data_IF_282865622988
#
_entry.id   IF_282865622988
#
_cell.length_a   1.000
_cell.length_b   1.000
_cell.length_c   1.000
_cell.angle_alpha   90.00
_cell.angle_beta   90.00
_cell.angle_gamma   90.00
#
_symmetry.space_group_name_H-M   'P 1'
#
loop_
_entity.id
_entity.type
_entity.pdbx_description
1 polymer ?
#
# COMPACT_ATOMS: atom_id res chain seq x y z
N UNK A 1 -61.47 -49.88 -24.22
CA UNK A 1 -60.51 -49.17 -22.96
C UNK A 1 -59.36 -49.32 -23.85
N UNK A 2 -58.59 -47.91 -24.28
CA UNK A 2 -58.29 -47.28 -23.64
C UNK A 2 -57.14 -47.11 -22.77
N UNK A 3 -55.81 -46.71 -23.37
CA UNK A 3 -54.46 -46.04 -22.79
C UNK A 3 -54.09 -45.68 -24.39
N UNK A 4 -53.87 -44.13 -24.21
CA UNK A 4 -52.91 -43.39 -25.03
C UNK A 4 -52.09 -42.91 -24.03
N UNK A 5 -50.78 -42.90 -24.73
CA UNK A 5 -49.56 -42.33 -23.68
C UNK A 5 -48.35 -41.94 -24.95
N UNK A 6 -48.75 -40.91 -25.66
CA UNK A 6 -47.59 -40.14 -26.76
C UNK A 6 -46.22 -40.21 -25.88
N UNK A 7 -45.33 -40.82 -26.43
CA UNK A 7 -43.95 -40.37 -26.67
C UNK A 7 -43.50 -38.75 -27.26
N UNK A 8 -43.44 -37.88 -25.64
CA UNK A 8 -42.93 -36.74 -25.78
C UNK A 8 -41.52 -36.68 -26.68
N UNK A 9 -41.69 -36.38 -27.46
CA UNK A 9 -39.87 -35.51 -28.04
C UNK A 9 -40.16 -34.45 -27.35
N UNK A 10 -38.90 -34.45 -26.43
CA UNK A 10 -37.77 -33.41 -25.83
C UNK A 10 -36.70 -32.72 -26.66
N UNK A 11 -37.24 -31.49 -27.49
CA UNK A 11 -36.31 -30.57 -28.48
C UNK A 11 -35.34 -30.19 -27.18
N UNK A 12 -34.01 -30.54 -28.48
CA UNK A 12 -32.48 -29.94 -27.96
C UNK A 12 -32.57 -28.37 -28.51
N UNK A 13 -32.68 -27.56 -27.68
CA UNK A 13 -32.35 -26.23 -27.94
C UNK A 13 -31.02 -26.32 -27.71
N UNK A 14 -30.19 -25.91 -29.05
CA UNK A 14 -28.78 -25.88 -28.56
C UNK A 14 -28.52 -24.41 -28.32
N UNK A 15 -28.90 -24.04 -26.90
CA UNK A 15 -28.26 -22.17 -26.61
C UNK A 15 -27.16 -21.88 -27.00
N UNK A 16 -26.81 -21.46 -28.31
CA UNK A 16 -25.47 -20.68 -28.61
C UNK A 16 -25.32 -19.43 -27.26
N UNK A 17 -24.20 -20.24 -26.60
CA UNK A 17 -23.63 -19.11 -25.51
C UNK A 17 -23.37 -17.97 -26.29
N UNK A 18 -23.45 -16.90 -25.89
CA UNK A 18 -22.70 -16.02 -26.81
C UNK A 18 -21.73 -15.43 -25.41
N UNK A 19 -20.24 -16.21 -25.77
CA UNK A 19 -19.26 -15.71 -24.97
C UNK A 19 -18.81 -14.23 -24.72
N UNK A 20 -19.81 -12.92 -23.72
CA UNK A 20 -19.06 -11.81 -24.42
C UNK A 20 -17.83 -12.18 -23.78
N UNK A 21 -16.90 -11.90 -24.69
CA UNK A 21 -15.45 -11.26 -24.76
C UNK A 21 -15.47 -10.15 -23.72
N UNK A 22 -15.29 -9.97 -22.70
CA UNK A 22 -14.67 -8.85 -22.12
C UNK A 22 -13.82 -8.61 -22.63
N UNK A 23 -13.35 -7.14 -23.33
CA UNK A 23 -12.57 -6.54 -24.09
C UNK A 23 -11.95 -6.35 -22.65
N UNK A 24 -10.79 -6.62 -22.30
CA UNK A 24 -9.86 -5.45 -21.54
C UNK A 24 -9.68 -3.76 -21.84
N UNK A 25 -10.79 -3.06 -21.66
CA UNK A 25 -10.11 -1.87 -22.25
C UNK A 25 -8.66 -2.00 -21.39
N UNK A 26 -7.82 -1.31 -22.66
CA UNK A 26 -6.36 -1.18 -22.92
C UNK A 26 -6.91 0.16 -21.90
N UNK A 27 -6.00 -0.05 -20.30
CA UNK A 27 -6.20 1.27 -19.44
C UNK A 27 -5.48 2.42 -20.46
N UNK A 28 -6.47 3.16 -20.19
CA UNK A 28 -5.47 5.09 -20.63
C UNK A 28 -4.10 5.13 -19.99
N UNK A 29 -3.22 5.60 -20.81
CA UNK A 29 -1.85 6.02 -20.67
C UNK A 29 -1.98 6.93 -19.60
N UNK A 30 -0.86 7.04 -17.96
CA UNK A 30 -1.22 7.71 -17.22
C UNK A 30 -0.93 9.20 -17.55
N UNK A 31 -1.65 9.80 -17.12
CA UNK A 31 -1.95 11.46 -17.61
C UNK A 31 -1.53 11.88 -16.16
N UNK A 32 -0.86 13.03 -16.46
CA UNK A 32 -0.62 14.58 -14.88
C UNK A 32 -1.63 15.14 -15.41
N UNK A 33 -2.24 15.38 -14.47
CA UNK A 33 -3.49 16.32 -14.21
C UNK A 33 -3.04 18.22 -13.56
N UNK A 34 -2.68 18.62 -14.10
CA UNK A 34 -2.22 19.70 -13.08
C UNK A 34 -3.51 20.57 -12.68
N UNK A 35 -3.91 20.77 -11.20
CA UNK A 35 -4.83 21.12 -10.35
C UNK A 35 -4.06 22.62 -10.30
N UNK A 36 -3.04 22.96 -9.76
CA UNK A 36 -2.25 24.68 -9.39
C UNK A 36 -0.98 24.89 -10.07
N UNK A 37 -1.17 25.89 -10.44
CA UNK A 37 0.57 26.02 -10.74
C UNK A 37 1.25 26.08 -9.84
N UNK A 38 1.23 25.83 -8.63
CA UNK A 38 1.99 25.62 -7.46
C UNK A 38 2.70 24.41 -7.68
N UNK A 39 2.17 23.53 -8.22
CA UNK A 39 2.81 22.15 -9.13
C UNK A 39 3.95 22.32 -9.89
N UNK A 40 4.24 23.37 -10.10
CA UNK A 40 5.47 23.35 -10.99
C UNK A 40 7.06 23.56 -10.36
N UNK A 41 6.37 23.92 -8.34
CA UNK A 41 7.91 23.27 -7.43
C UNK A 41 8.38 21.70 -7.23
N UNK A 42 7.11 20.89 -7.80
CA UNK A 42 6.89 19.46 -7.09
C UNK A 42 7.49 18.77 -8.93
N UNK A 43 6.93 18.91 -9.82
CA UNK A 43 7.02 18.72 -11.44
C UNK A 43 7.67 19.52 -12.55
N UNK A 44 8.32 19.41 -12.87
CA UNK A 44 8.36 19.98 -14.63
C UNK A 44 7.12 19.60 -15.38
N UNK A 45 6.58 21.16 -16.40
CA UNK A 45 5.96 21.38 -17.13
C UNK A 45 5.70 19.73 -17.86
N UNK A 46 6.76 19.12 -18.71
CA UNK A 46 6.75 18.46 -19.40
C UNK A 46 7.44 16.91 -18.82
N UNK A 47 7.30 16.70 -17.63
CA UNK A 47 7.32 15.45 -16.98
C UNK A 47 6.44 14.30 -17.58
N UNK A 48 6.60 13.05 -17.85
CA UNK A 48 6.21 12.02 -18.20
C UNK A 48 6.41 10.89 -17.17
N UNK A 49 5.22 10.11 -16.92
CA UNK A 49 5.30 8.90 -16.06
C UNK A 49 5.74 7.64 -17.08
N UNK A 50 6.94 6.84 -16.43
CA UNK A 50 7.60 5.84 -17.69
C UNK A 50 6.81 4.62 -16.25
N UNK A 51 6.31 3.67 -17.21
CA UNK A 51 6.39 2.43 -16.95
C UNK A 51 7.33 1.83 -16.43
N UNK A 52 8.02 1.14 -15.53
CA UNK A 52 9.62 0.38 -15.61
C UNK A 52 8.97 -1.07 -14.74
N UNK A 53 7.68 -1.76 -14.92
CA UNK A 53 7.51 -2.76 -14.06
C UNK A 53 6.00 -3.17 -14.71
N UNK A 54 6.12 -4.47 -15.21
CA UNK A 54 4.58 -5.17 -15.17
C UNK A 54 4.85 -6.95 -14.86
N UNK A 55 3.18 -6.76 -15.38
CA UNK A 55 3.32 -8.71 -14.88
C UNK A 55 3.41 -9.13 -13.22
N UNK A 56 3.10 -7.96 -12.89
CA UNK A 56 2.95 -7.86 -11.15
C UNK A 56 1.44 -8.34 -10.95
N UNK A 57 1.31 -9.41 -9.75
CA UNK A 57 -0.31 -9.68 -9.57
C UNK A 57 -0.52 -8.37 -8.82
N UNK A 58 -0.02 -7.43 -7.68
CA UNK A 58 -0.50 -6.21 -6.71
C UNK A 58 0.95 -5.60 -6.83
N UNK A 59 1.31 -4.58 -7.28
CA UNK A 59 1.75 -3.81 -6.82
C UNK A 59 2.17 -3.20 -5.32
N UNK A 60 3.01 -3.47 -4.19
CA UNK A 60 2.70 -2.97 -3.41
C UNK A 60 4.21 -2.43 -2.69
N UNK A 61 4.27 -1.74 -1.61
CA UNK A 61 5.30 -1.47 -0.57
C UNK A 61 6.90 -0.85 -1.27
N UNK A 62 6.43 0.31 -1.70
CA UNK A 62 7.58 0.50 -2.21
C UNK A 62 9.10 0.99 -1.35
N UNK A 63 10.11 0.97 -1.72
CA UNK A 63 10.94 1.50 -0.91
C UNK A 63 12.20 1.66 -1.75
N UNK A 64 13.01 3.36 -1.59
CA UNK A 64 14.29 3.44 -2.91
C UNK A 64 15.27 3.41 -1.66
N UNK A 65 16.16 2.26 -2.17
CA UNK A 65 17.33 1.98 -1.50
C UNK A 65 18.71 3.05 -2.03
N UNK A 66 19.14 3.99 -1.24
CA UNK A 66 19.94 4.91 -2.13
C UNK A 66 20.96 4.76 -2.31
N UNK A 67 21.96 3.72 -1.41
CA UNK A 67 23.07 3.22 -1.68
C UNK A 67 23.24 1.92 -2.92
N UNK A 68 22.24 1.64 -3.21
CA UNK A 68 22.24 0.45 -4.10
C UNK A 68 21.74 1.41 -5.17
N UNK A 69 21.19 2.52 -5.83
CA UNK A 69 20.37 3.19 -6.49
C UNK A 69 19.29 2.08 -7.46
N UNK A 70 18.54 1.14 -6.30
CA UNK A 70 17.78 0.62 -6.29
C UNK A 70 15.93 0.56 -5.72
N UNK A 71 15.14 0.78 -6.50
CA UNK A 71 13.68 0.11 -5.72
C UNK A 71 13.84 -0.85 -5.42
N UNK A 72 13.07 -1.60 -4.45
CA UNK A 72 12.28 -2.79 -3.93
C UNK A 72 11.16 -2.30 -3.61
N UNK A 73 9.98 -3.24 -4.21
CA UNK A 73 8.66 -2.80 -3.89
C UNK A 73 8.35 -5.10 -4.17
N UNK A 74 6.56 -4.77 -3.17
CA UNK A 74 6.42 -5.94 -3.27
C UNK A 74 5.42 -6.76 -4.30
N UNK A 75 5.40 -7.69 -4.12
CA UNK A 75 3.75 -8.44 -4.54
C UNK A 75 3.65 -10.00 -3.73
N UNK A 76 2.29 -8.72 -2.96
CA UNK A 76 1.92 -9.20 -1.33
C UNK A 76 1.21 -11.11 -2.13
N UNK A 77 0.91 -11.06 -2.56
CA UNK A 77 -0.13 -12.40 -2.97
C UNK A 77 0.94 -13.09 -3.70
N UNK A 78 1.87 -12.96 -4.61
CA UNK A 78 3.20 -13.71 -5.04
C UNK A 78 4.32 -14.06 -4.17
N UNK A 79 4.16 -13.48 -3.12
CA UNK A 79 4.81 -13.85 -1.76
C UNK A 79 6.38 -13.47 -2.20
N UNK A 80 6.26 -12.35 -3.32
CA UNK A 80 8.05 -12.26 -3.62
C UNK A 80 8.19 -10.15 -3.58
N UNK A 81 9.23 -10.10 -2.59
CA UNK A 81 9.87 -8.71 -3.32
C UNK A 81 10.61 -8.65 -3.93
N UNK A 82 10.45 -7.85 -4.70
CA UNK A 82 11.35 -7.57 -6.35
C UNK A 82 12.06 -6.38 -6.25
N UNK A 83 13.36 -6.14 -6.97
CA UNK A 83 14.08 -5.59 -7.27
C UNK A 83 13.78 -4.39 -8.90
N UNK A 84 14.01 -3.47 -8.71
CA UNK A 84 14.45 -2.42 -9.80
C UNK A 84 15.30 -1.41 -9.62
N UNK A 85 16.61 -1.61 -11.11
CA UNK A 85 17.07 -0.83 -10.92
C UNK A 85 17.18 -0.40 -12.68
N UNK A 86 17.93 0.92 -13.49
CA UNK A 86 18.26 1.45 -14.30
C UNK A 86 18.71 0.02 -15.70
N UNK A 87 19.45 -0.56 -14.69
CA UNK A 87 20.59 -1.20 -15.43
C UNK A 87 19.57 -2.58 -15.88
N UNK A 88 19.69 -3.41 -14.76
CA UNK A 88 19.09 -4.67 -14.78
C UNK A 88 17.61 -5.05 -14.62
N UNK A 89 16.43 -3.93 -15.21
CA UNK A 89 15.17 -3.76 -15.16
C UNK A 89 14.66 -4.11 -13.96
N UNK A 90 13.92 -5.46 -13.79
CA UNK A 90 13.19 -5.94 -12.65
C UNK A 90 13.97 -7.50 -12.44
N UNK A 91 13.94 -8.03 -11.17
CA UNK A 91 14.71 -9.07 -10.56
C UNK A 91 14.33 -9.25 -9.28
N UNK A 92 14.16 -10.74 -9.18
CA UNK A 92 13.81 -11.09 -7.73
C UNK A 92 14.81 -10.88 -6.82
N UNK A 93 14.35 -10.12 -5.43
CA UNK A 93 15.12 -9.41 -4.13
C UNK A 93 15.18 -10.85 -3.35
N UNK A 94 13.69 -11.04 -3.03
CA UNK A 94 13.62 -12.06 -1.92
C UNK A 94 12.42 -12.82 -1.97
N UNK A 95 12.59 -14.20 -1.80
CA UNK A 95 11.31 -15.16 -2.13
C UNK A 95 11.13 -16.14 -1.26
N UNK A 96 10.40 -17.23 -0.55
CA UNK A 96 9.57 -16.25 -0.14
C UNK A 96 9.71 -14.88 0.25
N UNK A 97 8.75 -13.70 0.94
CA UNK A 97 9.30 -13.06 1.20
C UNK A 97 8.62 -12.41 2.10
N UNK A 98 7.17 -12.87 2.53
CA UNK A 98 6.49 -13.48 4.05
C UNK A 98 6.56 -14.62 4.57
N UNK A 99 5.91 -15.16 4.98
CA UNK A 99 5.30 -16.34 5.47
C UNK A 99 5.84 -17.40 4.52
N UNK A 100 7.14 -18.56 4.60
CA UNK A 100 7.58 -19.45 3.84
C UNK A 100 6.36 -20.75 4.15
N UNK A 101 5.49 -20.94 5.01
CA UNK A 101 4.76 -21.64 4.95
C UNK A 101 3.26 -21.28 5.22
N UNK A 102 1.98 -21.12 4.81
CA UNK A 102 0.68 -21.12 5.31
C UNK A 102 0.01 -22.19 4.64
N UNK A 103 -1.80 -21.57 5.40
CA UNK A 103 -2.48 -22.56 4.74
C UNK A 103 -3.69 -20.92 4.00
N UNK A 104 -3.42 -21.68 2.37
CA UNK A 104 -4.08 -20.67 1.85
C UNK A 104 -5.70 -20.68 1.72
N UNK A 105 -6.66 -21.36 2.64
CA UNK A 105 -7.59 -21.18 3.06
C UNK A 105 -7.93 -20.52 4.65
N UNK A 106 -6.63 -19.55 5.07
CA UNK A 106 -6.45 -19.32 5.98
C UNK A 106 -6.05 -17.69 5.83
N UNK A 107 -4.77 -17.75 5.33
CA UNK A 107 -3.84 -16.63 4.97
C UNK A 107 -4.48 -16.07 3.66
N UNK A 108 -4.57 -15.06 2.81
CA UNK A 108 -4.95 -15.04 1.53
C UNK A 108 -3.22 -14.12 0.57
N UNK A 109 -2.89 -13.08 1.62
CA UNK A 109 -1.22 -12.38 1.51
C UNK A 109 -0.14 -12.95 2.12
N UNK A 110 0.66 -14.34 1.46
CA UNK A 110 1.43 -14.61 2.59
C UNK A 110 2.89 -13.89 2.43
N UNK A 111 2.85 -13.06 1.55
CA UNK A 111 3.95 -12.04 1.44
C UNK A 111 3.95 -11.18 2.33
N UNK A 112 5.62 -9.73 2.09
CA UNK A 112 5.33 -9.27 2.64
C UNK A 112 5.18 -7.93 2.05
N UNK A 113 3.94 -6.94 2.37
CA UNK A 113 3.62 -6.02 2.11
C UNK A 113 4.54 -4.80 2.09
N UNK A 114 4.02 -3.70 3.24
CA UNK A 114 4.90 -2.28 3.35
C UNK A 114 6.51 -2.62 3.67
N UNK A 115 7.03 -1.50 2.84
CA UNK A 115 8.66 -1.61 3.22
C UNK A 115 8.74 -0.22 3.71
N UNK A 116 10.11 -0.11 4.73
CA UNK A 116 10.82 1.08 4.98
C UNK A 116 12.07 0.67 4.91
N UNK A 117 13.00 2.06 5.36
CA UNK A 117 14.50 1.67 5.61
C UNK A 117 13.82 2.21 7.29
N UNK A 118 14.70 1.28 7.96
CA UNK A 118 15.61 2.16 9.47
C UNK A 118 16.56 3.27 9.10
N UNK A 119 16.36 3.52 10.36
CA UNK A 119 17.62 4.85 10.85
C UNK A 119 19.21 4.15 10.72
N UNK A 120 19.38 3.09 10.48
CA UNK A 120 21.00 2.43 10.51
C UNK A 120 20.92 1.84 8.74
N UNK A 121 19.18 1.77 7.87
CA UNK A 121 19.43 1.77 6.77
C UNK A 121 18.78 -0.07 6.48
N UNK A 122 19.11 -0.68 7.56
CA UNK A 122 18.39 -1.57 7.49
C UNK A 122 16.28 -1.94 6.83
N UNK A 123 16.40 -3.19 6.29
CA UNK A 123 14.87 -2.74 5.47
C UNK A 123 14.32 -3.69 6.44
N UNK A 124 13.03 -2.97 6.65
CA UNK A 124 11.97 -3.22 7.77
C UNK A 124 10.68 -3.56 6.81
N UNK A 125 10.15 -4.62 6.88
CA UNK A 125 9.14 -5.69 6.50
C UNK A 125 8.09 -5.39 7.05
N UNK A 126 6.46 -5.06 6.53
CA UNK A 126 5.44 -5.06 6.85
C UNK A 126 5.03 -6.51 6.63
N UNK A 127 5.04 -7.85 7.34
CA UNK A 127 4.98 -8.84 6.86
C UNK A 127 3.39 -9.50 7.31
N UNK A 128 3.15 -9.59 6.41
CA UNK A 128 1.61 -9.94 6.30
C UNK A 128 1.16 -11.27 6.07
N UNK A 129 1.88 -12.08 5.67
CA UNK A 129 1.78 -13.50 5.88
C UNK A 129 2.32 -14.28 7.65
N UNK A 130 3.65 -13.26 7.80
CA UNK A 130 3.80 -14.18 8.84
C UNK A 130 3.47 -13.45 10.30
N UNK A 131 2.32 -11.76 9.81
CA UNK A 131 1.40 -11.73 11.41
C UNK A 131 2.46 -10.95 11.80
N UNK A 132 3.71 -10.18 11.04
CA UNK A 132 4.92 -9.59 12.23
C UNK A 132 5.59 -8.48 11.47
N UNK A 133 6.14 -7.38 12.32
CA UNK A 133 7.17 -6.49 11.84
C UNK A 133 8.60 -6.72 11.60
N UNK A 134 9.19 -7.24 10.30
CA UNK A 134 10.64 -8.58 10.65
C UNK A 134 11.69 -6.57 9.81
N UNK A 135 12.80 -7.30 10.17
CA UNK A 135 14.14 -6.60 10.10
C UNK A 135 15.16 -7.61 9.48
N UNK A 136 15.35 -6.97 7.96
CA UNK A 136 16.18 -7.56 6.86
C UNK A 136 17.87 -6.94 7.04
N UNK A 137 18.61 -7.15 7.29
CA UNK A 137 19.90 -6.91 7.28
C UNK A 137 20.37 -6.69 5.56
N UNK A 138 20.41 -5.89 4.71
CA UNK A 138 21.05 -5.60 3.65
C UNK A 138 22.14 -6.64 3.23
N UNK A 139 23.08 -6.81 3.76
CA UNK A 139 24.50 -7.08 3.65
C UNK A 139 24.53 -8.63 3.98
N UNK A 140 24.38 -9.11 5.37
CA UNK A 140 24.15 -10.60 5.67
C UNK A 140 23.23 -11.07 5.45
N UNK A 141 21.81 -10.79 4.78
CA UNK A 141 21.07 -11.16 4.21
C UNK A 141 20.03 -11.65 5.85
N UNK A 142 20.51 -11.66 6.55
CA UNK A 142 19.77 -11.90 8.54
C UNK A 142 18.56 -11.48 8.29
N UNK A 143 17.47 -12.18 8.63
CA UNK A 143 16.19 -11.47 9.32
C UNK A 143 16.06 -11.73 10.33
N UNK A 144 15.10 -10.99 10.73
CA UNK A 144 14.96 -10.82 12.82
C UNK A 144 13.58 -10.37 12.69
N UNK A 145 12.52 -10.79 13.39
CA UNK A 145 11.45 -10.53 13.78
C UNK A 145 11.18 -9.14 14.76
N UNK A 146 11.23 -8.23 14.94
CA UNK A 146 10.82 -7.33 15.22
C UNK A 146 9.84 -7.38 16.37
N UNK A 147 8.80 -7.46 15.71
CA UNK A 147 7.35 -7.29 16.58
C UNK A 147 6.29 -8.04 15.83
N UNK A 148 5.55 -9.19 17.09
CA UNK A 148 4.94 -10.37 16.44
C UNK A 148 3.73 -10.30 17.40
N UNK A 149 3.52 -9.75 18.23
CA UNK A 149 2.25 -9.46 19.27
C UNK A 149 2.23 -8.34 20.06
N UNK A 150 1.03 -8.36 20.03
CA UNK A 150 0.68 -7.20 20.87
C UNK A 150 -0.75 -7.97 21.94
N UNK A 151 -0.31 -8.04 23.67
CA UNK A 151 -0.65 -7.98 24.26
C UNK A 151 -1.12 -9.94 24.35
N UNK A 152 -0.11 -10.41 23.96
CA UNK A 152 -0.12 -11.95 23.87
C UNK A 152 -0.47 -12.34 22.96
N UNK A 153 -1.16 -11.42 21.81
CA UNK A 153 -2.35 -11.78 20.47
C UNK A 153 -1.66 -11.50 19.31
N UNK A 154 -1.47 -12.21 18.20
CA UNK A 154 -0.79 -11.77 16.81
C UNK A 154 -1.67 -10.99 16.33
N UNK A 155 -1.06 -10.23 15.77
CA UNK A 155 -1.71 -9.16 14.79
C UNK A 155 -2.20 -9.61 13.64
N UNK A 156 -3.35 -8.91 13.39
CA UNK A 156 -3.97 -8.87 11.74
C UNK A 156 -3.14 -9.71 10.67
N UNK A 157 -2.67 -8.71 10.44
CA UNK A 157 -1.45 -8.75 8.69
C UNK A 157 -1.20 -7.03 9.00
N UNK A 158 -0.06 -7.05 9.43
CA UNK A 158 0.61 -5.87 9.39
C UNK A 158 1.00 -5.27 7.61
N UNK A 159 0.29 -4.25 7.45
CA UNK A 159 0.27 -3.76 6.33
C UNK A 159 1.35 -2.84 5.81
N UNK A 160 1.58 -1.41 6.47
CA UNK A 160 2.03 -0.78 5.93
C UNK A 160 2.76 0.05 7.33
N UNK A 161 4.27 1.19 7.25
CA UNK A 161 4.79 1.50 8.07
C UNK A 161 5.84 3.29 8.17
N UNK A 162 5.70 3.69 8.97
CA UNK A 162 6.49 4.90 9.14
C UNK A 162 7.75 5.09 10.32
N UNK A 163 8.98 5.23 9.62
CA UNK A 163 9.61 5.11 10.84
C UNK A 163 10.18 6.82 11.54
N UNK A 164 9.80 7.25 12.22
CA UNK A 164 10.22 8.61 12.95
C UNK A 164 11.58 8.54 13.23
N UNK A 165 12.00 9.90 13.18
CA UNK A 165 13.40 10.56 13.38
C UNK A 165 14.10 9.58 14.75
N UNK A 166 13.03 9.41 15.29
CA UNK A 166 13.44 8.76 17.34
C UNK A 166 13.65 7.23 16.77
N UNK A 167 13.57 6.80 15.60
CA UNK A 167 13.45 5.22 15.88
C UNK A 167 12.29 4.49 15.99
N UNK A 168 11.31 5.03 16.46
CA UNK A 168 9.83 4.15 16.65
C UNK A 168 9.13 4.38 14.99
N UNK A 169 8.59 2.84 14.96
CA UNK A 169 7.66 2.65 14.04
C UNK A 169 6.36 2.45 14.47
N UNK A 170 5.55 3.30 13.42
CA UNK A 170 4.33 3.73 13.38
C UNK A 170 4.08 2.41 12.06
N UNK A 171 2.88 1.73 12.66
CA UNK A 171 2.61 0.64 11.57
C UNK A 171 0.79 0.69 11.83
N UNK A 172 0.33 0.38 10.95
CA UNK A 172 -1.14 -0.45 10.39
C UNK A 172 -1.24 -1.77 10.45
N UNK A 173 -2.39 -2.41 11.12
CA UNK A 173 -2.71 -3.96 11.08
C UNK A 173 -4.02 -4.10 10.96
N UNK A 174 -4.60 -3.86 9.40
CA UNK A 174 -5.68 -4.63 8.80
C UNK A 174 -5.61 -5.69 8.64
N UNK A 175 -6.82 -6.24 8.36
CA UNK A 175 -6.80 -7.73 8.09
C UNK A 175 -7.12 -8.37 6.69
N UNK A 176 -6.17 -7.25 5.31
CA UNK A 176 -6.23 -7.71 4.42
C UNK A 176 -5.37 -9.17 4.13
N UNK A 177 -4.40 -9.33 4.81
CA UNK A 177 -4.12 -10.62 4.49
C UNK A 177 -4.85 -11.82 5.25
N UNK A 178 -5.38 -11.75 5.85
CA UNK A 178 -6.43 -13.29 6.13
C UNK A 178 -7.71 -13.27 5.26
N UNK A 179 -7.67 -14.79 4.89
CA UNK A 179 -8.61 -14.68 3.82
C UNK A 179 -10.09 -14.29 3.70
N UNK A 180 -10.75 -14.00 5.11
CA UNK A 180 -12.38 -13.92 5.38
C UNK A 180 -11.88 -12.62 6.35
N UNK A 181 -10.89 -11.80 6.22
CA UNK A 181 -10.70 -10.19 6.61
C UNK A 181 -10.75 -10.88 8.21
N UNK A 182 -12.29 -9.49 8.56
CA UNK A 182 -12.53 -9.96 9.89
C UNK A 182 -13.16 -10.98 10.47
N UNK A 183 -13.39 -11.72 9.77
CA UNK A 183 -14.36 -13.05 10.21
C UNK A 183 -13.85 -14.12 10.37
N UNK A 184 -12.35 -13.86 9.83
CA UNK A 184 -11.17 -14.92 9.86
C UNK A 184 -11.22 -15.57 11.12
N UNK A 185 -11.13 -16.94 11.16
CA UNK A 185 -10.69 -17.64 12.56
C UNK A 185 -9.30 -17.56 12.73
N UNK A 186 -8.06 -17.08 12.06
CA UNK A 186 -7.26 -16.94 12.89
C UNK A 186 -6.99 -15.30 12.84
N UNK A 187 -8.14 -14.34 13.07
CA UNK A 187 -8.13 -13.32 13.65
C UNK A 187 -8.18 -13.40 15.35
N UNK A 188 -7.07 -12.69 15.92
CA UNK A 188 -6.81 -12.99 17.47
C UNK A 188 -7.24 -11.88 17.73
N UNK A 189 -7.19 -10.46 17.08
CA UNK A 189 -7.59 -9.09 17.69
C UNK A 189 -8.92 -8.55 17.97
N UNK A 190 -9.24 -8.24 18.64
CA UNK A 190 -11.32 -7.67 18.42
C UNK A 190 -10.72 -6.22 17.20
N UNK A 191 -10.15 -6.11 16.87
CA UNK A 191 -10.03 -4.62 16.21
C UNK A 191 -9.02 -4.70 15.27
N UNK A 192 -8.75 -3.32 14.25
CA UNK A 192 -7.95 -3.21 13.57
C UNK A 192 -7.35 -1.94 13.58
N UNK A 193 -5.84 -1.89 13.89
CA UNK A 193 -5.05 -1.40 14.73
C UNK A 193 -3.81 -0.42 13.88
N UNK A 194 -4.09 1.02 14.20
CA UNK A 194 -2.56 1.76 14.33
C UNK A 194 -1.82 1.27 15.40
N UNK A 195 -0.39 1.37 15.47
CA UNK A 195 0.32 0.95 16.61
C UNK A 195 1.98 2.29 16.48
N UNK A 196 2.22 2.14 17.58
CA UNK A 196 3.86 3.04 17.47
C UNK A 196 4.59 1.71 18.11
N UNK A 197 6.02 1.47 17.83
CA UNK A 197 6.18 0.38 18.48
C UNK A 197 7.70 0.95 18.59
N UNK A 198 8.73 0.74 19.79
CA UNK A 198 10.49 1.23 19.75
C UNK A 198 11.10 0.31 20.26
N UNK A 199 11.86 -0.24 19.92
CA UNK A 199 13.20 -1.47 20.38
C UNK A 199 12.83 -1.50 21.70
N UNK A 200 13.02 -2.57 22.30
CA UNK A 200 13.13 -2.74 23.75
C UNK A 200 11.63 -2.66 24.77
N UNK A 201 10.71 -1.98 23.38
CA UNK A 201 9.62 -2.02 24.29
C UNK A 201 8.53 -2.98 24.26
N UNK A 202 7.19 -3.29 24.39
CA UNK A 202 5.51 -3.52 23.84
C UNK A 202 5.20 -2.24 22.86
N UNK A 203 4.70 -2.64 21.58
CA UNK A 203 4.13 -2.25 21.01
C UNK A 203 2.57 -1.41 21.62
N UNK A 204 2.71 0.12 21.31
CA UNK A 204 1.35 0.84 21.97
C UNK A 204 0.55 1.05 20.56
N UNK A 205 -0.74 0.33 21.35
CA UNK A 205 -1.68 0.99 20.46
C UNK A 205 -2.42 1.91 20.03
N UNK A 206 -2.47 3.15 18.80
CA UNK A 206 -2.78 4.16 18.70
C UNK A 206 -4.51 4.68 18.75
N UNK A 207 -4.75 3.89 17.96
CA UNK A 207 -6.08 3.98 17.31
C UNK A 207 -6.77 2.27 17.13
N UNK A 208 -7.98 1.84 17.86
CA UNK A 208 -8.28 0.45 17.55
C UNK A 208 -9.78 0.81 16.99
N UNK A 209 -10.30 2.03 16.21
CA UNK A 209 -11.87 2.44 16.00
C UNK A 209 -12.10 2.04 14.95
N UNK A 210 -10.66 2.10 14.18
CA UNK A 210 -10.86 2.71 12.09
C UNK A 210 -11.22 1.04 11.69
N UNK A 211 -11.43 0.70 10.55
CA UNK A 211 -12.26 -0.11 9.82
C UNK A 211 -10.95 -0.78 9.40
N UNK A 212 -10.28 0.11 8.60
CA UNK A 212 -9.59 -0.51 7.53
C UNK A 212 -8.33 0.46 7.39
N UNK A 213 -7.64 0.50 8.17
CA UNK A 213 -6.69 1.28 8.40
C UNK A 213 -5.37 0.70 7.44
N UNK A 214 -4.77 1.79 7.05
CA UNK A 214 -3.79 1.04 5.22
C UNK A 214 -2.41 1.97 5.44
N UNK A 215 -2.20 3.18 4.87
CA UNK A 215 -0.79 3.69 4.21
C UNK A 215 -0.89 4.61 6.20
N UNK A 216 0.04 4.50 6.10
CA UNK A 216 0.37 5.63 7.09
C UNK A 216 1.97 6.62 7.28
N UNK A 217 1.93 7.66 7.43
CA UNK A 217 3.21 8.68 7.27
C UNK A 217 2.95 9.33 8.40
N UNK A 218 4.40 9.93 8.82
CA UNK A 218 4.60 11.46 9.68
C UNK A 218 4.49 12.63 8.83
N UNK A 219 4.64 13.97 9.07
CA UNK A 219 4.28 15.11 8.71
C UNK A 219 6.60 15.23 8.78
N UNK A 220 6.44 16.35 7.68
CA UNK A 220 8.32 16.61 7.78
C UNK A 220 8.65 16.69 9.48
N UNK A 221 8.22 17.37 10.20
CA UNK A 221 8.50 18.20 10.83
C UNK A 221 8.03 17.27 12.09
N UNK A 222 7.22 15.58 12.10
CA UNK A 222 6.92 15.19 13.07
C UNK A 222 5.65 15.19 13.87
N UNK A 223 5.01 16.08 14.04
CA UNK A 223 3.98 16.83 14.95
C UNK A 223 2.62 16.30 14.12
N UNK A 224 2.41 15.54 12.82
CA UNK A 224 1.29 14.84 12.50
C UNK A 224 1.57 13.35 12.20
N UNK A 225 0.46 13.04 12.81
CA UNK A 225 0.49 11.40 12.28
C UNK A 225 -0.71 11.72 11.28
N UNK A 226 -0.78 10.71 10.01
CA UNK A 226 -1.63 10.45 8.97
C UNK A 226 -1.48 9.05 9.12
N UNK A 227 -3.14 8.45 8.71
CA UNK A 227 -3.51 7.30 8.72
C UNK A 227 -4.82 7.19 7.26
N UNK A 228 -4.20 6.59 6.14
CA UNK A 228 -5.43 6.15 5.01
C UNK A 228 -6.21 5.34 5.72
N UNK A 229 -7.41 5.14 5.51
CA UNK A 229 -8.75 4.21 5.77
C UNK A 229 -9.51 4.00 4.23
N UNK A 230 -9.03 2.65 4.07
CA UNK A 230 -9.49 1.84 3.03
C UNK A 230 -10.77 1.11 2.96
N UNK A 231 -11.31 1.85 3.28
CA UNK A 231 -13.09 1.48 3.71
C UNK A 231 -13.89 2.39 2.59
N UNK A 232 -14.69 1.39 1.56
CA UNK A 232 -15.54 1.92 0.73
C UNK A 232 -16.46 2.81 1.24
N UNK A 233 -17.05 2.72 2.22
CA UNK A 233 -17.75 3.55 3.08
C UNK A 233 -17.46 4.77 3.63
N UNK A 234 -16.54 4.88 4.34
CA UNK A 234 -15.64 6.08 4.36
C UNK A 234 -14.15 6.16 4.18
N UNK A 235 -14.19 6.36 2.53
CA UNK A 235 -12.67 6.08 2.48
C UNK A 235 -11.66 7.83 2.63
N UNK A 236 -11.25 7.78 3.92
CA UNK A 236 -10.77 8.79 4.10
C UNK A 236 -9.15 8.70 4.61
N UNK A 237 -8.35 10.17 4.87
CA UNK A 237 -7.09 10.46 5.27
C UNK A 237 -7.62 11.00 7.06
N UNK A 238 -7.28 10.76 7.63
CA UNK A 238 -7.26 11.11 9.05
C UNK A 238 -6.07 11.46 9.33
N UNK A 239 -6.13 12.72 9.93
CA UNK A 239 -4.52 13.07 10.87
C UNK A 239 -4.74 13.49 12.10
N UNK A 240 -3.65 13.45 12.81
CA UNK A 240 -3.42 13.36 14.52
C UNK A 240 -2.89 14.24 14.78
N UNK A 241 -3.00 14.90 15.59
CA UNK A 241 -1.97 15.92 16.42
C UNK A 241 -0.78 14.73 17.28
N UNK A 242 0.71 15.09 17.24
CA UNK A 242 1.31 14.12 17.99
C UNK A 242 2.06 15.19 18.79
N UNK A 243 1.90 14.56 20.45
CA UNK A 243 2.99 15.30 21.22
C UNK A 243 3.91 15.80 21.35
N UNK A 244 4.37 16.41 22.43
CA UNK A 244 6.06 16.18 22.62
C UNK A 244 6.56 14.37 23.05
N UNK A 245 5.91 13.50 23.42
CA UNK A 245 5.74 12.25 24.10
C UNK A 245 5.79 11.40 22.58
N UNK A 246 5.27 12.07 21.65
CA UNK A 246 4.80 11.44 20.27
C UNK A 246 3.48 10.21 20.55
N UNK A 247 2.64 10.72 21.62
CA UNK A 247 0.73 10.32 21.89
C UNK A 247 0.32 11.48 20.44
N UNK A 248 -0.48 10.51 19.80
CA UNK A 248 -1.60 10.84 19.04
C UNK A 248 -2.66 11.16 19.71
N UNK A 249 -2.73 12.58 19.32
CA UNK A 249 -4.50 13.13 19.79
C UNK A 249 -5.50 13.79 18.80
N UNK A 250 -6.51 13.98 18.80
CA UNK A 250 -7.36 15.60 17.98
C UNK A 250 -7.35 14.63 16.70
N UNK A 251 -7.81 13.19 16.70
CA UNK A 251 -7.80 13.03 14.73
C UNK A 251 -9.37 13.34 14.84
N UNK A 252 -8.64 13.97 13.31
CA UNK A 252 -9.65 15.00 12.43
C UNK A 252 -9.78 14.20 11.02
N UNK A 253 -10.38 14.41 10.38
CA UNK A 253 -10.49 14.25 8.89
C UNK A 253 -9.78 15.26 8.21
N UNK A 254 -8.51 14.77 7.50
CA UNK A 254 -7.79 15.52 6.19
C UNK A 254 -8.24 15.40 5.08
N UNK A 255 -8.57 14.44 4.96
CA UNK A 255 -8.73 14.24 3.34
C UNK A 255 -10.20 13.32 3.31
N UNK A 256 -11.90 14.02 2.66
CA UNK A 256 -13.09 13.06 2.41
C UNK A 256 -12.48 12.52 0.99
N UNK A 257 -12.44 11.24 0.83
CA UNK A 257 -12.91 11.01 -1.36
C UNK A 257 -13.97 10.63 -1.21
N UNK A 258 -14.92 10.66 -0.25
CA UNK A 258 -16.34 9.99 -0.56
C UNK A 258 -17.21 10.76 -1.56
N UNK A 259 -17.61 10.23 -2.69
CA UNK A 259 -18.26 10.05 -4.07
C UNK A 259 -17.06 10.58 -4.66
N UNK A 260 -16.08 10.57 -4.54
CA UNK A 260 -14.97 10.87 -5.82
C UNK A 260 -14.92 9.66 -6.74
N UNK A 261 -14.79 9.82 -8.03
CA UNK A 261 -14.95 9.11 -9.10
C UNK A 261 -13.44 8.46 -9.40
N UNK A 262 -13.52 7.07 -9.82
CA UNK A 262 -12.30 6.90 -10.63
C UNK A 262 -12.05 5.34 -8.99
N UNK A 263 -10.63 4.47 -9.68
CA UNK A 263 -10.37 3.20 -9.16
C UNK A 263 -9.48 3.81 -8.01
N UNK A 264 -9.52 2.39 -7.32
CA UNK A 264 -8.71 2.66 -6.16
C UNK A 264 -9.63 3.49 -4.84
N UNK A 265 -8.87 2.88 -3.81
CA UNK A 265 -8.84 3.88 -2.23
C UNK A 265 -7.58 4.67 -1.89
N UNK A 266 -7.67 5.29 -0.50
CA UNK A 266 -6.61 5.96 0.12
C UNK A 266 -5.54 4.98 0.95
N UNK A 267 -4.67 5.01 0.74
CA UNK A 267 -4.23 3.51 0.68
C UNK A 267 -2.40 3.95 0.87
N UNK A 268 -1.29 3.69 0.44
CA UNK A 268 -0.24 3.86 0.77
C UNK A 268 -0.20 5.80 0.39
N UNK A 269 0.89 6.09 1.45
CA UNK A 269 1.45 7.75 1.48
C UNK A 269 2.64 8.17 1.36
N UNK A 270 3.26 9.29 1.18
CA UNK A 270 5.07 10.08 1.69
C UNK A 270 4.62 11.31 1.95
N UNK A 271 5.18 11.79 2.49
CA UNK A 271 5.19 13.21 2.43
C UNK A 271 7.12 13.63 2.49
N UNK A 272 7.11 14.54 1.39
CA UNK A 272 8.38 14.67 1.53
C UNK A 272 9.25 15.71 2.40
N UNK A 273 10.39 16.66 2.53
CA UNK A 273 10.87 17.43 3.73
C UNK A 273 10.45 18.56 3.35
N UNK A 274 9.99 19.32 2.48
CA UNK A 274 8.84 20.14 1.90
C UNK A 274 7.94 20.29 3.03
N UNK A 275 7.14 19.18 3.42
CA UNK A 275 5.86 18.87 3.82
C UNK A 275 4.65 18.47 2.41
N UNK A 276 5.46 18.54 0.89
CA UNK A 276 4.25 18.22 -0.21
C UNK A 276 4.15 16.82 0.25
N UNK A 277 2.51 16.00 0.04
CA UNK A 277 2.11 15.07 0.62
C UNK A 277 2.07 14.55 -0.90
N UNK A 278 2.26 13.07 -0.51
CA UNK A 278 1.92 12.40 -1.95
C UNK A 278 1.06 11.26 -1.60
N UNK A 279 -0.18 10.82 -1.52
CA UNK A 279 -1.20 10.10 -1.27
C UNK A 279 -2.07 9.65 -2.25
N UNK A 280 -2.63 7.80 -2.37
CA UNK A 280 -3.02 7.39 -3.26
C UNK A 280 -4.53 7.28 -2.97
N UNK A 281 -5.54 7.40 -4.09
CA UNK A 281 -6.95 7.94 -3.91
C UNK A 281 -7.77 7.47 -4.89
N UNK A 282 -8.58 7.26 -4.51
CA UNK A 282 -9.89 7.30 -6.42
C UNK A 282 -8.92 8.31 -7.67
N UNK A 283 -9.07 7.14 -8.28
CA UNK A 283 -8.17 7.91 -9.47
C UNK A 283 -6.69 8.09 -9.86
N UNK A 284 -6.37 7.74 -8.89
CA UNK A 284 -4.63 7.81 -8.73
C UNK A 284 -3.68 8.38 -7.80
N UNK A 285 -2.95 8.80 -7.81
CA UNK A 285 -2.28 9.27 -6.90
C UNK A 285 -2.40 11.07 -6.76
N UNK A 286 -2.93 11.93 -5.73
CA UNK A 286 -2.91 12.81 -5.63
C UNK A 286 -1.62 13.40 -4.74
N UNK A 287 -1.11 15.22 -5.16
CA UNK A 287 -0.34 15.28 -4.89
C UNK A 287 -0.32 16.47 -4.37
N UNK A 288 -0.41 16.88 -2.97
CA UNK A 288 -0.72 17.90 -1.61
C UNK A 288 0.19 18.93 -1.79
N UNK A 289 -0.35 20.11 -1.32
CA UNK A 289 0.50 21.00 -0.19
C UNK A 289 0.78 20.81 0.53
N UNK A 290 1.57 21.29 1.79
CA UNK A 290 1.78 21.14 3.31
C UNK A 290 0.57 20.63 4.00
N UNK A 291 -0.25 22.00 3.79
CA UNK A 291 -1.77 21.95 4.10
C UNK A 291 -3.15 20.91 3.62
N UNK A 292 -2.74 20.64 2.63
CA UNK A 292 -3.74 19.55 1.95
C UNK A 292 -4.50 20.16 0.59
N UNK A 293 -3.85 21.33 0.29
CA UNK A 293 -4.31 21.76 -0.75
C UNK A 293 -4.07 20.82 -2.15
N UNK A 294 -5.14 20.56 -3.30
CA UNK A 294 -4.75 19.94 -4.40
C UNK A 294 -3.63 20.60 -5.25
N UNK A 295 -2.43 19.69 -5.48
CA UNK A 295 -1.81 20.69 -6.50
C UNK A 295 -1.80 19.91 -7.92
N UNK A 296 -1.84 18.98 -7.86
CA UNK A 296 -2.19 17.50 -9.21
C UNK A 296 -2.64 16.10 -8.51
N UNK A 297 -2.96 15.62 -9.92
CA UNK A 297 -3.08 13.81 -9.95
C UNK A 297 -2.81 13.57 -10.67
N UNK A 298 -1.92 12.28 -10.50
CA UNK A 298 -1.40 11.30 -11.64
C UNK A 298 -2.49 10.00 -11.82
N UNK A 299 -2.86 10.35 -12.59
CA UNK A 299 -4.61 9.58 -12.80
C UNK A 299 -3.51 8.35 -13.82
N UNK A 300 -3.75 7.47 -13.16
CA UNK A 300 -3.00 5.79 -13.45
C UNK A 300 -3.96 5.04 -14.60
N UNK A 301 -5.43 5.28 -14.74
CA UNK A 301 -6.14 4.59 -15.08
C UNK A 301 -6.85 3.03 -14.35
N UNK A 302 -6.09 2.77 -13.27
CA UNK A 302 -6.10 1.68 -12.07
C UNK A 302 -5.72 1.94 -10.88
N UNK A 303 -6.31 1.37 -10.02
CA UNK A 303 -5.69 1.49 -8.82
C UNK A 303 -4.44 1.83 -8.24
N UNK A 304 -3.57 2.66 -7.63
CA UNK A 304 -2.64 2.96 -6.98
C UNK A 304 -2.12 2.45 -5.29
N UNK A 305 -2.01 1.15 -5.05
CA UNK A 305 -1.19 1.01 -3.83
C UNK A 305 -0.85 1.87 -3.13
N UNK A 306 0.69 2.43 -3.61
CA UNK A 306 1.95 3.27 -3.13
C UNK A 306 2.38 3.65 -3.69
N UNK A 307 3.32 4.71 -3.23
CA UNK A 307 4.06 5.27 -3.15
C UNK A 307 5.47 5.39 -2.87
N UNK A 308 6.79 5.70 -3.83
CA UNK A 308 8.14 6.11 -2.85
C UNK A 308 8.62 7.22 -3.41
N UNK A 309 9.06 8.02 -2.46
CA UNK A 309 10.43 8.77 -3.16
C UNK A 309 11.87 8.07 -3.53
N UNK A 310 12.76 8.68 -4.21
CA UNK A 310 13.79 8.21 -4.22
C UNK A 310 14.77 8.91 -5.39
N UNK A 311 15.65 8.44 -6.18
CA UNK A 311 16.62 8.79 -6.42
C UNK A 311 17.36 10.62 -6.46
N UNK A 312 17.33 10.60 -4.50
CA UNK A 312 17.58 11.74 -4.12
C UNK A 312 16.10 13.10 -4.20
N UNK A 313 15.13 12.52 -3.96
CA UNK A 313 13.79 13.58 -4.21
C UNK A 313 13.75 14.06 -5.40
N UNK A 314 14.42 13.23 -6.66
CA UNK A 314 13.82 13.53 -7.80
C UNK A 314 13.48 12.73 -8.89
N UNK A 315 13.03 11.55 -8.12
CA UNK A 315 12.08 10.80 -8.76
C UNK A 315 10.62 9.98 -7.70
N UNK A 316 9.61 9.88 -8.49
CA UNK A 316 8.30 9.52 -7.65
C UNK A 316 8.28 7.96 -8.21
N UNK A 317 8.26 6.95 -7.05
CA UNK A 317 7.50 5.95 -7.45
C UNK A 317 6.26 5.31 -7.48
N UNK A 318 5.33 4.62 -8.19
CA UNK A 318 4.30 4.35 -7.69
C UNK A 318 3.98 2.79 -7.95
N UNK A 319 3.03 2.38 -7.10
CA UNK A 319 2.79 1.15 -6.96
C UNK A 319 0.97 1.11 -8.00
N UNK A 320 1.06 0.66 -8.94
CA UNK A 320 -0.36 0.75 -9.43
C UNK A 320 -0.39 -0.54 -10.20
N UNK A 321 -1.34 -1.20 -9.19
CA UNK A 321 -1.96 -2.56 -9.70
C UNK A 321 -1.27 -3.73 -10.44
N UNK A 322 -1.12 -3.95 -11.36
CA UNK A 322 -0.33 -4.87 -12.17
C UNK A 322 1.48 -4.45 -12.53
N UNK A 323 1.47 -2.91 -12.04
CA UNK A 323 3.02 -2.56 -12.79
C UNK A 323 3.10 -1.45 -11.62
N UNK A 324 4.78 -0.90 -11.88
CA UNK A 324 5.40 0.17 -11.51
C UNK A 324 5.50 1.16 -11.90
N UNK A 325 5.48 2.32 -11.51
CA UNK A 325 5.36 3.73 -12.63
C UNK A 325 6.78 4.19 -12.18
N UNK A 326 7.03 5.27 -12.51
CA UNK A 326 8.04 5.96 -12.13
C UNK A 326 7.93 7.61 -13.12
N UNK A 327 7.61 8.73 -11.91
CA UNK A 327 7.44 9.99 -12.48
C UNK A 327 9.06 10.82 -12.14
N UNK A 328 9.41 11.57 -12.85
CA UNK A 328 10.52 12.59 -13.06
C UNK A 328 9.88 13.64 -11.60
N UNK A 329 10.08 13.80 -10.55
CA UNK A 329 10.22 15.07 -9.79
C UNK A 329 11.27 16.06 -9.60
N UNK A 330 11.39 17.52 -9.06
CA UNK A 330 11.99 18.29 -8.74
C UNK A 330 12.14 19.03 -7.01
N UNK A 331 11.76 18.03 -6.49
CA UNK A 331 12.04 18.19 -4.79
C UNK A 331 13.28 17.89 -4.60
N UNK A 332 14.17 18.78 -4.08
CA UNK A 332 15.28 18.54 -3.14
C UNK A 332 15.28 17.51 -2.16
N UNK A 333 16.21 17.16 -1.47
CA UNK A 333 16.57 16.36 -0.06
C UNK A 333 15.99 17.76 1.02
#
# INVERSE_FOLDING_TARGET
MGEDAVFGRRAFLVGAGAALAVQARAAEPPVIRRLSPKLDRVLDAGARVETIATGIRWAEGPVWLPRQQALLFTDPPANVIRRWTKHDRVSVFLSPSGAPAFDPKLIREPGANGLALDRSGGLLIANSGGRTIDRLDLVTRRRTTLVARYRGRRFNSPNDMAVARDGAIWFTDPPYGLADGDRSPVKELPHNGVYRWRSGGEPVLVDGTLARPNGVALSSDERRLFVAVSDEAAPRIYAYDLDAKGDARNRRVFLDFAGRPGPGLPDGMKVAADGTMFCTGPGGLHILSREGEPLGLIATGAPVANCALGENGRALFLAADDRVLRVPITLGE
#
